data_IF_786875833943
#
_entry.id   IF_786875833943
#
_cell.length_a   1.000
_cell.length_b   1.000
_cell.length_c   1.000
_cell.angle_alpha   90.00
_cell.angle_beta   90.00
_cell.angle_gamma   90.00
#
_symmetry.space_group_name_H-M   'P 1'
#
loop_
_entity.id
_entity.type
_entity.pdbx_description
1 polymer ?
#
# COMPACT_ATOMS: atom_id res chain seq x y z
N UNK A 1 28.12 -26.70 27.82
CA UNK A 1 26.52 -27.25 27.71
C UNK A 1 25.68 -25.88 27.87
N UNK A 2 25.38 -24.62 28.77
CA UNK A 2 25.12 -23.33 28.66
C UNK A 2 25.45 -23.15 27.31
N UNK A 3 26.73 -22.63 27.12
CA UNK A 3 26.95 -21.42 25.86
C UNK A 3 26.32 -22.02 25.04
N UNK A 4 26.90 -23.77 24.42
CA UNK A 4 26.42 -24.35 23.34
C UNK A 4 24.98 -23.76 23.01
N UNK A 5 24.32 -23.82 24.04
CA UNK A 5 22.70 -24.07 23.76
C UNK A 5 22.21 -22.40 23.71
N UNK A 6 23.24 -21.45 24.16
CA UNK A 6 23.07 -19.98 23.90
C UNK A 6 23.40 -19.92 22.26
N UNK A 7 24.49 -20.07 22.10
CA UNK A 7 25.09 -20.02 20.43
C UNK A 7 24.52 -20.73 19.55
N UNK A 8 23.81 -21.77 19.79
CA UNK A 8 22.52 -22.47 18.87
C UNK A 8 21.26 -21.53 18.74
N UNK A 9 21.11 -21.06 19.73
CA UNK A 9 19.54 -19.76 20.08
C UNK A 9 20.25 -18.66 18.96
N UNK A 10 21.31 -17.85 19.24
CA UNK A 10 21.47 -16.90 18.51
C UNK A 10 21.54 -17.18 16.50
N UNK A 11 22.06 -18.17 16.94
CA UNK A 11 21.96 -18.25 15.20
C UNK A 11 20.54 -18.81 14.81
N UNK A 12 19.76 -19.54 15.67
CA UNK A 12 18.52 -19.56 15.01
C UNK A 12 17.64 -18.68 15.11
N UNK A 13 17.70 -17.58 16.10
CA UNK A 13 17.08 -16.44 16.17
C UNK A 13 17.94 -15.35 14.83
N UNK A 14 18.77 -15.21 14.44
CA UNK A 14 19.27 -14.67 13.51
C UNK A 14 18.38 -15.18 12.00
N UNK A 15 18.68 -16.57 12.02
CA UNK A 15 18.40 -16.78 10.85
C UNK A 15 16.55 -16.63 11.03
N UNK A 16 16.17 -16.62 11.97
CA UNK A 16 14.47 -16.40 11.76
C UNK A 16 14.23 -14.84 11.87
N UNK A 17 15.01 -14.02 12.21
CA UNK A 17 15.12 -12.56 11.76
C UNK A 17 14.91 -12.40 10.50
N UNK A 18 16.13 -13.26 9.87
CA UNK A 18 16.08 -12.55 8.49
C UNK A 18 15.56 -13.15 7.19
N UNK A 19 15.06 -14.06 7.83
CA UNK A 19 13.63 -15.45 7.07
C UNK A 19 12.22 -14.32 7.17
N UNK A 20 12.29 -13.49 8.43
CA UNK A 20 10.77 -12.52 8.75
C UNK A 20 10.97 -11.32 7.69
N UNK A 21 12.53 -11.14 7.69
CA UNK A 21 12.41 -9.57 7.00
C UNK A 21 12.34 -9.52 5.35
N UNK A 22 12.64 -10.90 4.88
CA UNK A 22 12.60 -10.94 3.23
C UNK A 22 11.00 -11.72 3.33
N UNK A 23 10.27 -11.97 3.89
CA UNK A 23 8.87 -12.80 4.01
C UNK A 23 7.99 -11.17 3.76
N UNK A 24 8.71 -10.42 4.94
CA UNK A 24 7.84 -9.12 4.80
C UNK A 24 8.02 -8.13 3.68
N UNK A 25 9.54 -8.26 3.38
CA UNK A 25 9.48 -7.38 2.36
C UNK A 25 8.44 -7.77 0.77
N UNK A 26 8.59 -9.26 0.97
CA UNK A 26 7.87 -9.43 -0.05
C UNK A 26 6.06 -9.23 -0.04
N UNK A 27 5.70 -9.28 1.00
CA UNK A 27 4.54 -8.78 1.49
C UNK A 27 4.14 -7.50 1.43
N UNK A 28 5.03 -6.68 1.83
CA UNK A 28 4.92 -5.44 1.65
C UNK A 28 4.91 -4.80 -0.23
N UNK A 29 5.93 -5.17 -0.71
CA UNK A 29 5.93 -5.24 -2.01
C UNK A 29 4.75 -5.27 -2.96
N UNK A 30 3.92 -6.33 -2.55
CA UNK A 30 2.37 -6.96 -3.20
C UNK A 30 1.15 -6.05 -3.23
N UNK A 31 1.61 -5.67 -2.14
CA UNK A 31 0.38 -4.66 -1.66
C UNK A 31 0.51 -3.28 -2.17
N UNK A 32 1.98 -3.04 -1.99
CA UNK A 32 2.36 -1.81 -2.28
C UNK A 32 1.98 -1.32 -4.07
N UNK A 33 2.64 -2.51 -4.28
CA UNK A 33 1.88 -2.79 -6.45
C UNK A 33 0.88 -2.49 -6.48
N UNK A 34 0.02 -3.24 -5.84
CA UNK A 34 -1.23 -3.53 -5.94
C UNK A 34 -2.16 -2.26 -5.79
N UNK A 35 -1.88 -1.28 -5.05
CA UNK A 35 -2.64 0.50 -4.63
C UNK A 35 -2.08 1.45 -5.90
N UNK A 36 -0.81 0.42 -6.10
CA UNK A 36 -0.32 1.54 -7.33
C UNK A 36 -1.42 0.81 -8.61
N UNK A 37 -1.30 0.02 -8.92
CA UNK A 37 -2.00 -0.40 -9.82
C UNK A 37 -3.46 -0.18 -10.03
N UNK A 38 -4.07 0.23 -8.73
CA UNK A 38 -5.66 0.67 -8.35
C UNK A 38 -5.30 2.08 -8.68
N UNK A 39 -4.54 2.97 -8.02
CA UNK A 39 -4.46 3.94 -8.48
C UNK A 39 -4.35 4.65 -9.37
N UNK A 40 -3.43 3.74 -10.79
CA UNK A 40 -3.30 4.22 -12.35
C UNK A 40 -4.65 4.13 -12.82
N UNK A 41 -5.51 2.84 -12.31
CA UNK A 41 -6.73 2.57 -12.85
C UNK A 41 -7.58 4.03 -12.72
N UNK A 42 -7.71 4.15 -11.73
CA UNK A 42 -9.23 5.37 -11.17
C UNK A 42 -8.51 6.49 -11.65
N UNK A 43 -7.58 6.56 -11.70
CA UNK A 43 -6.84 7.99 -12.61
C UNK A 43 -6.39 8.03 -14.02
N UNK A 44 -6.38 7.02 -14.31
CA UNK A 44 -7.03 7.07 -15.75
C UNK A 44 -8.15 7.09 -16.64
N UNK A 45 -8.99 6.24 -15.65
CA UNK A 45 -10.20 5.55 -16.36
C UNK A 45 -11.66 6.37 -15.34
N UNK A 46 -11.42 6.88 -14.39
CA UNK A 46 -11.96 7.84 -12.98
C UNK A 46 -13.43 7.00 -12.95
N UNK A 47 -12.81 5.44 -13.13
CA UNK A 47 -13.85 4.74 -12.47
C UNK A 47 -13.57 3.77 -11.25
N UNK A 48 -14.79 3.61 -10.54
CA UNK A 48 -14.52 2.10 -9.51
C UNK A 48 -14.16 1.29 -10.55
N UNK A 49 -12.95 0.71 -9.54
CA UNK A 49 -12.91 -0.83 -9.98
C UNK A 49 -14.38 -1.60 -9.96
N UNK A 50 -13.89 -3.01 -10.82
CA UNK A 50 -15.18 -3.88 -10.97
C UNK A 50 -14.93 -5.06 -9.34
N UNK A 51 -13.61 -4.51 -8.86
CA UNK A 51 -13.19 -5.58 -7.44
C UNK A 51 -13.71 -4.80 -5.96
N UNK A 52 -14.27 -3.51 -6.76
CA UNK A 52 -14.59 -2.70 -5.20
C UNK A 52 -16.01 -3.28 -4.27
N UNK A 53 -15.71 -2.99 -3.55
CA UNK A 53 -17.28 -2.85 -2.86
C UNK A 53 -18.08 -1.69 -3.71
N UNK A 54 -19.62 -2.04 -2.87
CA UNK A 54 -20.45 -1.00 -3.20
C UNK A 54 -20.30 0.56 -3.51
N UNK A 55 -20.89 1.13 -3.85
CA UNK A 55 -20.28 2.51 -3.96
C UNK A 55 -19.88 3.12 -2.76
N UNK A 56 -20.76 3.53 -1.85
CA UNK A 56 -20.57 3.87 -0.60
C UNK A 56 -19.37 3.40 0.16
N UNK A 57 -19.00 2.00 -0.12
CA UNK A 57 -17.74 1.38 0.40
C UNK A 57 -16.27 1.75 -0.18
N UNK A 58 -16.57 2.14 -1.36
CA UNK A 58 -15.86 2.78 -2.69
C UNK A 58 -15.11 3.95 -2.65
N UNK A 59 -16.16 4.54 -1.95
CA UNK A 59 -15.66 6.34 -1.26
C UNK A 59 -14.46 5.75 -0.46
N UNK A 60 -14.92 4.85 0.63
CA UNK A 60 -14.28 4.87 1.74
C UNK A 60 -12.91 3.95 1.43
N UNK A 61 -12.98 3.28 0.81
CA UNK A 61 -11.70 2.85 0.30
C UNK A 61 -10.76 3.59 -0.95
N UNK A 62 -11.32 4.98 -1.59
CA UNK A 62 -10.58 5.50 -1.89
C UNK A 62 -10.24 6.57 -1.13
N UNK A 63 -10.34 6.97 0.07
CA UNK A 63 -9.96 7.71 1.08
C UNK A 63 -8.95 7.21 1.89
N UNK A 64 -8.99 5.77 1.93
CA UNK A 64 -8.01 4.88 2.63
C UNK A 64 -6.98 4.80 1.16
N UNK A 65 -6.89 4.99 0.48
CA UNK A 65 -5.82 5.30 -0.43
C UNK A 65 -4.99 6.20 -0.81
N UNK A 66 -5.44 7.58 -0.87
CA UNK A 66 -5.25 8.45 -0.28
C UNK A 66 -4.52 8.49 0.54
N UNK A 67 -4.93 8.37 1.33
CA UNK A 67 -4.08 8.29 3.57
C UNK A 67 -3.05 7.30 3.16
N UNK A 68 -3.03 6.22 2.12
CA UNK A 68 -2.10 5.28 2.03
C UNK A 68 -0.88 6.47 1.46
N UNK A 69 -1.03 7.05 0.43
CA UNK A 69 -0.11 7.62 -0.54
C UNK A 69 0.34 8.97 0.29
N UNK A 70 -0.29 9.57 0.89
CA UNK A 70 -0.02 10.84 1.60
C UNK A 70 1.10 10.28 2.72
N UNK A 71 0.50 9.31 3.91
CA UNK A 71 1.39 9.12 4.72
C UNK A 71 2.56 7.82 4.28
N UNK A 72 2.86 7.29 3.13
CA UNK A 72 3.65 6.78 2.72
C UNK A 72 4.99 7.30 2.52
N UNK A 73 5.82 6.60 2.77
CA UNK A 73 7.70 7.02 2.86
C UNK A 73 8.14 6.20 1.17
N UNK A 74 7.25 5.51 0.76
CA UNK A 74 7.35 4.56 -0.52
C UNK A 74 7.01 5.29 -2.07
N UNK A 75 6.45 6.10 -1.73
CA UNK A 75 5.75 7.31 -2.73
C UNK A 75 7.62 7.90 -3.32
N UNK A 76 8.16 8.08 -4.69
CA UNK A 76 9.85 8.49 -5.30
C UNK A 76 9.96 9.59 -4.38
N UNK A 77 8.94 10.52 -4.55
CA UNK A 77 9.50 12.19 -4.66
C UNK A 77 8.47 12.82 -4.32
N UNK A 78 8.10 14.31 -3.41
CA UNK A 78 7.10 14.85 -3.21
C UNK A 78 6.56 15.43 -4.17
N UNK A 79 6.49 16.57 -5.21
CA UNK A 79 6.22 16.48 -6.68
C UNK A 79 5.40 15.36 -7.04
N UNK A 80 5.75 14.05 -7.29
CA UNK A 80 4.80 13.48 -7.47
C UNK A 80 3.88 12.59 -6.87
N UNK A 81 4.31 13.15 -5.09
CA UNK A 81 3.12 12.19 -4.34
C UNK A 81 2.35 13.49 -4.57
N UNK A 82 2.23 14.78 -4.51
CA UNK A 82 1.23 15.96 -4.50
C UNK A 82 0.37 16.07 -5.90
N UNK A 83 1.06 15.21 -7.00
CA UNK A 83 0.05 15.33 -8.12
C UNK A 83 -0.53 14.18 -8.76
N UNK A 84 0.22 12.96 -7.58
CA UNK A 84 -0.62 11.72 -7.82
C UNK A 84 -2.00 11.83 -6.32
N UNK A 85 -1.68 12.82 -5.39
CA UNK A 85 -3.05 13.12 -4.69
C UNK A 85 -3.93 14.09 -4.91
N UNK A 86 -3.18 14.84 -5.79
CA UNK A 86 -4.56 15.87 -6.19
C UNK A 86 -5.40 15.78 -7.41
N UNK A 87 -5.04 13.99 -8.20
CA UNK A 87 -5.88 13.82 -9.37
C UNK A 87 -6.44 12.33 -8.55
N UNK A 88 -6.50 12.11 -7.33
CA UNK A 88 -6.97 10.78 -6.84
C UNK A 88 -8.22 11.98 -6.24
N UNK A 89 -8.02 13.38 -5.29
CA UNK A 89 -9.03 14.22 -5.26
C UNK A 89 -9.95 14.46 -6.43
N UNK A 90 -9.69 14.68 -7.20
CA UNK A 90 -10.36 15.25 -9.05
C UNK A 90 -11.32 14.22 -8.65
N UNK A 91 -10.36 13.06 -8.72
CA UNK A 91 -12.09 11.60 -9.73
C UNK A 91 -12.94 11.69 -8.22
N UNK A 92 -11.93 11.54 -7.09
CA UNK A 92 -13.16 11.47 -5.90
C UNK A 92 -14.16 12.50 -5.70
N UNK A 93 -13.84 14.23 -6.05
CA UNK A 93 -14.68 14.81 -6.33
C UNK A 93 -15.40 14.70 -7.51
N UNK A 94 -15.36 14.01 -9.01
CA UNK A 94 -15.86 13.45 -10.08
C UNK A 94 -17.07 12.25 -9.89
N UNK A 95 -16.54 11.52 -8.72
CA UNK A 95 -17.66 10.26 -8.25
C UNK A 95 -18.82 10.47 -7.25
N UNK A 96 -18.32 12.01 -6.21
CA UNK A 96 -19.89 12.65 -5.62
C UNK A 96 -20.26 13.49 -6.19
N UNK A 97 -20.00 13.91 -8.11
CA UNK A 97 -21.48 14.73 -8.66
C UNK A 97 -21.87 13.40 -9.45
N UNK A 98 -21.42 12.49 -9.81
CA UNK A 98 -21.82 11.75 -10.85
C UNK A 98 -23.07 10.73 -9.62
N UNK A 99 -23.31 10.88 -8.53
CA UNK A 99 -24.37 10.03 -7.35
C UNK A 99 -24.71 11.26 -6.55
#
# INVERSE_FOLDING_TARGET
>A
MLLIYFLLFIILFTLMVKGGSVLMGRIAGRRIAACHQEAEYIIETGRIPDHWPDTDEAFTRLDDLIDHFRNSRLVADDPTREMLLNELDRVRGQWELDH
#
